data_IF_615941067442
#
_entry.id   IF_615941067442
#
_cell.length_a   1.000
_cell.length_b   1.000
_cell.length_c   1.000
_cell.angle_alpha   90.00
_cell.angle_beta   90.00
_cell.angle_gamma   90.00
#
_symmetry.space_group_name_H-M   'P 1'
#
loop_
_entity.id
_entity.type
_entity.pdbx_description
1 polymer ?
#
# COMPACT_ATOMS: atom_id res chain seq x y z
N UNK A 1 3.04 11.36 6.60
CA UNK A 1 2.03 10.91 5.91
C UNK A 1 2.33 10.34 5.03
N UNK A 2 1.49 9.16 4.08
CA UNK A 2 1.80 8.50 2.49
C UNK A 2 0.76 8.95 2.11
N UNK A 3 0.76 9.13 0.76
CA UNK A 3 -0.26 9.43 -0.29
C UNK A 3 -0.02 8.48 -1.88
N UNK A 4 -0.69 8.49 -2.34
CA UNK A 4 -0.32 8.02 -3.58
C UNK A 4 0.41 9.08 -4.45
N UNK A 5 2.03 8.76 -5.17
CA UNK A 5 2.38 9.36 -5.69
C UNK A 5 2.14 10.64 -6.89
N UNK A 6 0.80 10.20 -7.60
CA UNK A 6 -0.06 10.90 -8.57
C UNK A 6 -0.46 12.10 -7.49
N UNK A 7 -1.01 12.04 -6.39
CA UNK A 7 -1.30 12.76 -6.06
C UNK A 7 -0.88 13.99 -4.76
N UNK A 8 0.34 13.45 -4.46
CA UNK A 8 1.67 14.27 -3.47
C UNK A 8 1.27 15.08 -3.44
N UNK A 9 1.30 16.52 -4.72
CA UNK A 9 1.43 17.35 -4.99
C UNK A 9 0.33 18.12 -4.40
N UNK A 10 -1.02 17.50 -4.85
CA UNK A 10 -2.35 18.71 -4.40
C UNK A 10 -2.44 18.28 -3.58
N UNK A 11 -2.68 16.76 -2.47
CA UNK A 11 -2.37 16.88 -1.06
C UNK A 11 -1.32 17.81 -0.23
N UNK A 12 0.23 18.40 -0.56
CA UNK A 12 0.57 19.08 -0.30
C UNK A 12 0.57 20.38 -0.31
N UNK A 13 -0.42 20.69 -1.19
CA UNK A 13 -0.93 22.36 -1.61
C UNK A 13 -1.64 22.72 -0.71
N UNK A 14 -3.44 21.71 -0.46
CA UNK A 14 -3.77 21.73 0.30
C UNK A 14 -3.58 21.65 1.89
N UNK A 15 -2.95 20.86 2.20
CA UNK A 15 -2.19 21.58 3.49
C UNK A 15 -1.49 22.68 3.98
N UNK A 16 -0.82 22.90 2.81
CA UNK A 16 0.11 24.72 2.96
C UNK A 16 -1.31 25.12 2.95
N UNK A 17 -2.04 25.34 2.04
CA UNK A 17 -3.15 26.28 2.21
C UNK A 17 -4.17 26.20 3.60
N UNK A 18 -4.43 25.52 4.00
CA UNK A 18 -5.05 25.01 5.33
C UNK A 18 -3.72 25.60 6.67
N UNK A 19 -2.61 25.61 6.55
CA UNK A 19 -1.72 26.06 7.51
C UNK A 19 -1.74 27.52 7.08
N UNK A 20 -2.08 28.83 5.99
CA UNK A 20 -2.12 29.38 6.05
C UNK A 20 -3.34 30.52 5.91
N UNK A 21 -4.57 29.55 5.86
CA UNK A 21 -6.22 30.05 5.86
C UNK A 21 -6.92 29.84 7.33
N UNK A 22 -6.60 28.68 7.22
CA UNK A 22 -7.51 27.92 8.65
C UNK A 22 -7.02 27.82 10.03
N UNK A 23 -5.45 27.28 9.81
CA UNK A 23 -4.48 26.70 10.91
C UNK A 23 -3.32 28.13 10.82
N UNK A 24 -3.62 28.92 10.78
CA UNK A 24 -2.19 29.90 11.06
C UNK A 24 -1.40 30.08 12.48
N UNK A 25 -2.02 29.86 13.56
CA UNK A 25 -1.28 29.53 14.37
C UNK A 25 -0.97 28.36 14.93
N UNK A 26 -0.86 27.42 14.09
CA UNK A 26 -0.22 25.96 14.28
C UNK A 26 1.40 25.83 13.81
N UNK A 27 2.19 25.83 14.86
CA UNK A 27 3.94 25.86 14.37
C UNK A 27 4.06 24.54 13.69
N UNK A 28 3.68 24.30 12.54
CA UNK A 28 4.25 22.68 11.85
C UNK A 28 4.54 23.17 10.09
N UNK A 29 5.58 22.24 10.20
CA UNK A 29 6.31 22.84 8.97
C UNK A 29 6.14 21.46 8.12
N UNK A 30 5.71 21.78 6.94
CA UNK A 30 5.79 20.95 5.75
C UNK A 30 6.94 20.68 4.90
N UNK A 31 7.33 20.00 4.35
CA UNK A 31 8.44 18.87 3.69
C UNK A 31 7.91 17.70 2.70
N UNK A 32 8.39 17.57 1.20
CA UNK A 32 7.77 16.99 0.22
C UNK A 32 9.10 15.96 0.31
N UNK A 33 8.91 14.91 0.73
CA UNK A 33 10.22 13.47 1.05
C UNK A 33 9.95 12.76 -0.13
N UNK A 34 8.82 13.03 -0.93
CA UNK A 34 8.59 12.10 -2.06
C UNK A 34 9.27 10.94 -2.84
N UNK A 35 10.46 12.15 -3.65
CA UNK A 35 11.74 11.33 -4.19
C UNK A 35 12.53 10.85 -3.28
N UNK A 36 12.99 11.42 -2.13
CA UNK A 36 13.73 10.95 -1.24
C UNK A 36 14.15 9.42 -0.84
N UNK A 37 12.71 8.93 -1.30
CA UNK A 37 12.35 7.65 -0.78
C UNK A 37 12.23 5.81 -2.32
N UNK A 38 12.74 4.77 -2.01
CA UNK A 38 11.81 3.93 -3.07
C UNK A 38 10.99 3.56 -2.51
N UNK A 39 10.47 3.00 -3.00
CA UNK A 39 9.78 1.88 -2.22
C UNK A 39 9.54 0.56 -2.95
N UNK A 40 9.36 -0.53 -2.47
CA UNK A 40 9.46 -2.09 -3.11
C UNK A 40 8.33 -2.64 -2.40
N UNK A 41 7.36 -2.94 -2.79
CA UNK A 41 6.02 -3.92 -2.32
C UNK A 41 6.68 -5.11 -2.57
N UNK A 42 6.23 -6.32 -2.00
CA UNK A 42 6.41 -7.97 -1.99
C UNK A 42 5.00 -8.39 -1.46
N UNK A 43 4.31 -8.77 -2.32
CA UNK A 43 2.88 -9.22 -2.37
C UNK A 43 2.92 -10.92 -2.25
N UNK A 44 1.86 -11.27 -2.09
CA UNK A 44 1.32 -12.75 -2.78
C UNK A 44 1.86 -14.22 -0.76
N UNK A 45 0.92 -14.79 -1.14
CA UNK A 45 0.89 -15.92 0.00
C UNK A 45 2.36 -16.67 0.72
N UNK A 46 3.60 -16.42 -0.08
CA UNK A 46 4.85 -16.19 0.44
C UNK A 46 5.88 -15.22 0.56
N UNK A 47 5.17 -13.77 0.42
CA UNK A 47 5.69 -12.70 0.79
C UNK A 47 6.24 -12.59 2.43
N UNK A 48 6.02 -13.03 2.85
CA UNK A 48 5.99 -13.54 4.63
C UNK A 48 7.50 -13.93 4.77
N UNK A 49 7.59 -15.20 3.88
CA UNK A 49 8.58 -16.31 3.82
C UNK A 49 9.88 -15.27 3.30
N UNK A 50 9.62 -14.19 2.31
CA UNK A 50 10.77 -13.79 1.47
C UNK A 50 11.29 -12.74 2.38
N UNK A 51 10.30 -11.52 3.06
CA UNK A 51 11.06 -10.44 3.58
C UNK A 51 11.91 -10.70 4.43
N UNK A 52 11.40 -12.08 5.56
CA UNK A 52 11.84 -12.79 6.79
C UNK A 52 13.22 -13.01 6.09
N UNK A 53 14.07 -13.71 4.96
CA UNK A 53 15.05 -13.72 4.50
C UNK A 53 15.63 -12.57 4.38
N UNK A 54 15.19 -11.16 3.79
CA UNK A 54 15.76 -9.69 3.44
C UNK A 54 16.14 -9.61 4.66
N UNK A 55 14.87 -9.67 5.52
CA UNK A 55 15.24 -8.42 7.21
C UNK A 55 15.18 -9.81 8.13
N UNK A 56 16.12 -10.54 8.54
CA UNK A 56 16.03 -11.65 9.62
C UNK A 56 15.78 -11.20 10.92
N UNK A 57 16.23 -9.65 11.18
CA UNK A 57 16.28 -9.23 12.66
C UNK A 57 14.70 -8.66 12.97
N UNK A 58 13.97 -8.87 12.09
CA UNK A 58 12.22 -8.41 12.66
C UNK A 58 11.67 -9.19 12.22
N UNK A 59 11.03 -9.36 13.70
CA UNK A 59 9.62 -10.52 13.81
C UNK A 59 8.38 -10.25 12.88
N UNK A 60 7.75 -10.70 11.55
CA UNK A 60 7.04 -10.85 10.86
C UNK A 60 5.94 -11.40 11.83
N UNK A 61 5.54 -12.29 12.59
CA UNK A 61 4.20 -12.85 13.53
C UNK A 61 3.22 -11.82 13.51
N UNK A 62 1.99 -12.27 13.36
CA UNK A 62 0.64 -11.59 13.11
C UNK A 62 0.82 -10.48 14.46
N UNK A 63 1.01 -10.84 15.23
CA UNK A 63 0.80 -10.58 16.90
C UNK A 63 1.85 -9.26 16.85
N UNK A 64 3.13 -9.48 16.24
CA UNK A 64 4.06 -8.66 16.66
C UNK A 64 3.99 -7.40 15.72
N UNK A 65 3.35 -7.70 14.16
CA UNK A 65 3.81 -7.17 12.78
C UNK A 65 2.06 -7.04 12.05
N UNK A 66 1.04 -6.35 13.15
CA UNK A 66 -0.31 -6.47 12.55
C UNK A 66 -0.42 -5.85 11.05
N UNK A 67 -1.55 -5.94 10.56
CA UNK A 67 -2.13 -5.22 9.33
C UNK A 67 -2.41 -3.64 9.97
N UNK A 68 -1.39 -3.23 8.71
CA UNK A 68 -1.36 -1.64 8.89
C UNK A 68 -1.06 -0.90 10.13
N UNK A 69 0.10 -2.07 10.00
CA UNK A 69 1.16 -1.30 11.39
C UNK A 69 2.86 -0.83 10.42
N UNK A 70 3.27 -0.28 11.00
CA UNK A 70 5.11 -0.31 10.34
C UNK A 70 5.83 -0.41 11.22
N UNK A 71 7.13 -1.07 10.88
CA UNK A 71 8.40 -1.20 11.90
C UNK A 71 9.15 -0.37 10.75
N UNK A 72 10.61 0.13 11.92
CA UNK A 72 11.92 0.34 10.99
C UNK A 72 12.93 -0.60 11.00
N UNK A 73 13.63 -0.84 10.44
CA UNK A 73 14.26 -2.13 10.43
C UNK A 73 15.69 -1.78 9.48
N UNK A 74 16.37 -2.86 9.44
CA UNK A 74 17.83 -2.15 8.49
C UNK A 74 17.85 -4.06 7.53
N UNK A 75 17.96 -3.37 6.25
CA UNK A 75 18.48 -4.71 5.29
C UNK A 75 20.00 -4.32 5.39
N UNK A 76 20.96 -5.49 5.83
CA UNK A 76 22.27 -5.25 6.24
C UNK A 76 22.37 -3.90 7.00
N UNK A 77 23.02 -2.71 5.82
CA UNK A 77 23.48 -1.59 6.53
C UNK A 77 22.05 -0.53 6.25
N UNK A 78 21.96 -1.04 5.30
CA UNK A 78 20.41 -0.24 4.93
C UNK A 78 19.18 0.44 6.16
N UNK A 79 19.06 1.67 6.57
CA UNK A 79 17.98 1.71 7.35
C UNK A 79 16.86 1.87 6.39
N UNK A 80 15.80 0.84 6.91
CA UNK A 80 14.61 1.12 6.07
C UNK A 80 13.14 1.24 7.28
N UNK A 81 11.48 1.35 6.65
CA UNK A 81 10.47 1.44 6.68
C UNK A 81 10.02 0.09 5.94
N UNK A 82 9.52 -0.05 7.18
CA UNK A 82 8.86 -1.35 6.36
C UNK A 82 7.10 -1.67 6.38
N UNK A 83 6.30 -1.36 5.91
CA UNK A 83 4.81 -1.73 6.15
C UNK A 83 4.00 -2.68 5.97
N UNK A 84 3.18 -2.90 6.52
CA UNK A 84 2.21 -4.36 6.25
C UNK A 84 0.58 -4.06 5.65
N UNK A 85 1.16 -3.36 4.75
CA UNK A 85 -0.15 -2.70 3.85
C UNK A 85 -0.20 -3.33 2.65
N UNK A 86 -1.41 -3.44 1.56
CA UNK A 86 -1.93 -4.19 0.82
C UNK A 86 -2.18 -3.54 -0.13
N UNK A 87 -2.32 -2.98 -1.27
CA UNK A 87 -2.88 -2.85 -2.48
C UNK A 87 -3.25 -3.63 -3.60
N UNK A 88 -2.45 -4.76 -3.00
CA UNK A 88 -3.57 -6.28 -4.35
C UNK A 88 -4.36 -6.89 -3.44
N UNK A 89 -4.57 -6.76 -2.01
CA UNK A 89 -5.57 -7.35 -1.51
C UNK A 89 -4.66 -9.12 -0.90
N UNK A 90 -3.75 -9.15 -1.10
CA UNK A 90 -2.99 -10.40 -0.72
C UNK A 90 -2.03 -10.03 0.36
N UNK A 91 -1.41 -10.56 1.36
CA UNK A 91 -0.88 -10.62 2.09
C UNK A 91 0.89 -10.02 1.50
N UNK A 92 0.93 -8.64 1.95
CA UNK A 92 2.00 -8.09 1.26
C UNK A 92 3.02 -6.82 2.58
N UNK A 93 4.37 -6.82 2.15
CA UNK A 93 4.93 -5.55 2.09
C UNK A 93 5.41 -4.66 1.76
N UNK A 94 5.51 -3.30 2.26
CA UNK A 94 5.91 -2.24 1.45
C UNK A 94 7.48 -2.04 2.22
N UNK A 95 8.80 -1.70 1.57
CA UNK A 95 10.22 -1.48 2.07
C UNK A 95 10.00 -0.12 1.48
N UNK A 96 10.34 0.70 2.59
CA UNK A 96 10.84 1.93 2.08
C UNK A 96 12.24 2.03 2.02
N UNK A 97 13.08 2.42 1.58
CA UNK A 97 14.16 2.65 1.37
C UNK A 97 14.57 4.42 0.78
N UNK A 98 15.83 5.08 1.55
CA UNK A 98 16.38 6.15 0.82
C UNK A 98 16.24 5.45 -0.78
N UNK A 99 16.26 6.28 -1.78
CA UNK A 99 16.19 6.32 -3.03
C UNK A 99 16.84 5.91 -4.06
N UNK A 100 18.59 6.21 -3.54
CA UNK A 100 19.42 5.37 -4.10
C UNK A 100 19.89 4.22 -3.61
N UNK A 101 19.73 3.73 -2.66
CA UNK A 101 19.21 1.96 -2.37
C UNK A 101 17.92 1.17 -2.93
N UNK A 102 17.06 1.72 -3.80
CA UNK A 102 15.90 1.31 -4.11
C UNK A 102 16.46 -0.43 -4.84
N UNK A 103 17.42 -0.07 -6.43
CA UNK A 103 17.97 -1.03 -7.09
C UNK A 103 18.47 -2.10 -6.48
N UNK A 104 19.17 -1.77 -5.10
CA UNK A 104 20.04 -2.81 -3.97
C UNK A 104 18.70 -3.78 -3.45
N UNK A 105 17.95 -3.08 -3.04
CA UNK A 105 16.63 -3.75 -2.07
C UNK A 105 15.69 -4.61 -3.25
N UNK A 106 15.56 -4.20 -4.09
CA UNK A 106 15.05 -5.04 -5.23
C UNK A 106 15.76 -5.92 -5.62
N UNK A 107 17.11 -5.84 -6.03
CA UNK A 107 17.99 -7.23 -6.41
C UNK A 107 18.12 -8.10 -4.69
N UNK A 108 18.05 -7.56 -3.96
CA UNK A 108 17.97 -8.41 -2.74
C UNK A 108 16.24 -9.75 -2.18
N UNK A 109 15.26 -8.29 -2.74
CA UNK A 109 14.20 -9.40 -2.67
C UNK A 109 13.85 -10.25 -3.91
N UNK A 110 14.49 -9.85 -5.42
CA UNK A 110 14.29 -10.82 -6.12
C UNK A 110 15.20 -12.35 -6.04
N UNK A 111 16.54 -12.15 -5.13
CA UNK A 111 17.10 -13.10 -4.74
C UNK A 111 16.43 -13.97 -3.54
N UNK A 112 16.04 -13.58 -2.46
CA UNK A 112 15.39 -14.30 -1.68
C UNK A 112 14.32 -14.88 -2.31
N UNK A 113 13.60 -14.25 -3.19
CA UNK A 113 12.02 -15.01 -3.94
C UNK A 113 12.47 -15.80 -4.85
N UNK A 114 13.75 -16.34 -5.69
CA UNK A 114 14.27 -17.34 -6.37
C UNK A 114 13.33 -18.79 -6.02
N UNK A 115 13.33 -18.99 -4.87
CA UNK A 115 12.85 -20.21 -4.83
C UNK A 115 11.40 -20.70 -4.05
N UNK A 116 11.01 -19.24 -4.68
CA UNK A 116 9.50 -18.99 -4.25
C UNK A 116 8.85 -18.46 -5.68
N UNK A 117 9.35 -18.84 -6.42
CA UNK A 117 8.86 -17.83 -8.45
C UNK A 117 8.58 -16.70 -7.70
N UNK A 118 9.25 -15.39 -7.35
CA UNK A 118 8.95 -14.30 -7.43
C UNK A 118 9.02 -13.99 -8.47
N UNK A 119 7.95 -13.61 -9.54
CA UNK A 119 8.04 -12.69 -10.44
C UNK A 119 8.14 -11.15 -10.36
N UNK A 120 8.15 -10.36 -11.18
CA UNK A 120 7.99 -8.42 -11.29
C UNK A 120 6.88 -8.64 -11.67
N UNK A 121 5.93 -7.88 -11.21
CA UNK A 121 4.69 -7.56 -11.99
C UNK A 121 4.61 -5.49 -11.81
N UNK A 122 3.88 -5.54 -13.05
CA UNK A 122 3.97 -3.84 -13.09
C UNK A 122 2.16 -3.47 -13.08
N UNK A 123 1.93 -2.47 -13.01
CA UNK A 123 0.72 -1.37 -12.42
C UNK A 123 -0.33 -2.29 -12.85
N UNK A 124 -0.67 -2.56 -13.92
CA UNK A 124 -1.71 -2.97 -14.41
C UNK A 124 -2.06 -4.42 -13.95
N UNK A 125 -1.13 -5.18 -13.73
CA UNK A 125 -1.57 -6.69 -12.61
C UNK A 125 -1.91 -6.30 -11.51
N UNK A 126 -1.49 -5.34 -10.90
CA UNK A 126 -1.65 -4.74 -9.53
C UNK A 126 -2.96 -4.31 -9.73
N UNK A 127 -3.62 -3.61 -11.01
CA UNK A 127 -4.94 -3.01 -10.50
C UNK A 127 -6.02 -4.37 -10.64
N UNK A 128 -5.21 -5.47 -11.70
CA UNK A 128 -6.15 -7.20 -11.64
C UNK A 128 -6.42 -7.80 -10.35
N UNK A 129 -5.37 -8.21 -9.47
CA UNK A 129 -5.11 -8.26 -8.59
C UNK A 129 -6.10 -7.77 -7.61
N UNK A 130 -5.90 -6.26 -7.08
CA UNK A 130 -7.08 -5.85 -6.73
C UNK A 130 -8.16 -5.89 -6.55
N UNK A 131 -8.86 -6.10 -8.19
CA UNK A 131 -10.40 -6.26 -8.42
C UNK A 131 -10.62 -7.78 -8.01
N UNK A 132 -9.76 -8.38 -8.34
CA UNK A 132 -9.97 -9.96 -8.26
C UNK A 132 -10.19 -10.35 -5.96
N UNK A 133 -9.81 -9.81 -5.87
CA UNK A 133 -10.10 -9.46 -3.88
C UNK A 133 -11.37 -8.79 -4.07
N UNK A 134 -11.75 -8.05 -4.60
CA UNK A 134 -13.11 -6.87 -4.06
C UNK A 134 -12.57 -5.27 -3.77
N UNK A 135 -11.38 -5.28 -3.87
CA UNK A 135 -10.10 -3.78 -3.50
C UNK A 135 -11.09 -2.54 -4.16
N UNK A 136 -11.94 -1.66 -3.77
CA UNK A 136 -11.99 -0.73 -4.58
C UNK A 136 -10.51 0.57 -4.66
N UNK A 137 -10.43 1.28 -5.45
CA UNK A 137 -9.75 2.79 -5.67
C UNK A 137 -10.43 3.73 -5.86
N UNK A 138 -10.07 4.41 -4.73
CA UNK A 138 -10.99 5.71 -4.20
C UNK A 138 -10.31 6.72 -5.24
N UNK A 139 -11.21 7.43 -6.11
CA UNK A 139 -11.14 8.40 -6.79
C UNK A 139 -10.86 7.55 -8.09
N UNK A 140 -10.69 6.36 -8.47
CA UNK A 140 -10.86 5.59 -9.52
C UNK A 140 -12.47 4.88 -9.65
N UNK A 141 -12.64 3.94 -9.22
CA UNK A 141 -13.66 3.53 -9.10
C UNK A 141 -15.03 4.22 -8.40
N UNK A 142 -14.68 4.92 -7.73
CA UNK A 142 -15.49 6.20 -7.10
C UNK A 142 -15.56 7.34 -7.12
N UNK A 143 -15.85 8.38 -6.81
CA UNK A 143 -15.77 9.82 -6.46
C UNK A 143 -16.86 10.70 -5.88
N UNK A 144 -15.80 11.52 -5.53
CA UNK A 144 -17.11 13.03 -4.55
C UNK A 144 -18.56 12.04 -4.81
N UNK A 145 -19.52 12.15 -5.07
CA UNK A 145 -21.02 11.33 -5.34
C UNK A 145 -21.30 10.55 -4.81
N UNK A 146 -20.18 9.32 -4.34
CA UNK A 146 -20.76 8.45 -3.45
C UNK A 146 -21.18 8.96 -2.16
N UNK A 147 -22.11 8.40 -1.60
CA UNK A 147 -22.71 8.58 -0.47
C UNK A 147 -22.22 7.45 0.55
N UNK A 148 -22.61 7.57 2.06
CA UNK A 148 -22.21 6.50 3.07
C UNK A 148 -23.38 5.51 2.62
N UNK A 149 -24.98 5.83 2.12
CA UNK A 149 -26.27 5.19 1.53
C UNK A 149 -25.38 4.30 0.20
N UNK A 150 -24.59 4.46 -0.32
CA UNK A 150 -23.88 3.57 -1.39
C UNK A 150 -23.49 2.19 -0.95
N UNK A 151 -22.50 2.60 0.34
CA UNK A 151 -21.53 1.72 0.64
C UNK A 151 -22.00 0.89 2.10
N UNK A 152 -23.27 1.13 2.74
CA UNK A 152 -23.96 0.50 3.71
C UNK A 152 -25.45 -0.16 2.93
N UNK A 153 -25.88 0.23 1.66
CA UNK A 153 -26.69 -0.56 0.65
C UNK A 153 -26.12 -1.71 0.55
N UNK A 154 -26.84 -3.41 1.00
CA UNK A 154 -26.14 -4.34 0.61
C UNK A 154 -27.09 -4.27 -0.99
N UNK A 155 -25.62 -4.52 -2.06
CA UNK A 155 -25.80 -5.06 -3.03
C UNK A 155 -27.05 -6.35 -3.60
N UNK A 156 -27.51 -6.36 -4.56
CA UNK A 156 -28.70 -7.06 -4.87
C UNK A 156 -28.00 -8.35 -4.51
N UNK A 157 -26.61 -8.59 -5.02
CA UNK A 157 -25.10 -10.07 -4.65
C UNK A 157 -25.26 -9.89 -3.59
N UNK A 158 -25.42 -9.05 -2.50
CA UNK A 158 -25.40 -9.63 -0.88
C UNK A 158 -26.39 -10.08 -0.29
N UNK A 159 -27.67 -10.26 -0.57
CA UNK A 159 -28.69 -10.21 -0.23
C UNK A 159 -28.73 -11.96 -0.50
N UNK A 160 -29.12 -13.19 0.21
CA UNK A 160 -29.57 -14.78 -0.05
C UNK A 160 -30.40 -14.42 -1.15
N UNK A 161 -31.33 -13.88 -0.66
CA UNK A 161 -32.91 -13.64 -2.06
C UNK A 161 -32.59 -13.58 -2.83
N UNK A 162 -31.26 -12.89 -3.63
CA UNK A 162 -31.68 -11.87 -4.76
C UNK A 162 -31.07 -13.20 -5.66
N UNK A 163 -32.51 -13.82 -6.14
CA UNK A 163 -31.77 -14.54 -7.27
C UNK A 163 -32.57 -13.94 -8.60
N UNK A 164 -31.07 -13.13 -9.27
CA UNK A 164 -31.48 -12.60 -10.10
C UNK A 164 -32.76 -13.66 -11.25
N UNK A 165 -33.49 -12.85 -11.62
CA UNK A 165 -34.36 -13.68 -12.49
C UNK A 165 -33.47 -14.47 -13.91
N UNK A 166 -33.36 -15.55 -13.94
CA UNK A 166 -33.07 -16.27 -15.56
C UNK A 166 -33.68 -15.65 -16.30
N UNK A 167 -33.19 -14.85 -16.66
CA UNK A 167 -33.34 -14.25 -18.11
C UNK A 167 -33.45 -15.49 -18.99
N UNK A 168 -34.29 -15.97 -19.88
CA UNK A 168 -34.64 -16.60 -20.80
C UNK A 168 -33.95 -15.86 -21.84
#
# INVERSE_FOLDING_TARGET
MTTTTGGAANVMGKLEDYLQTEWPELDVYLTSVTDHYATVSVCGPNSKKIISQVIPDLDFSDENFPHMSFKNAKIAKIKCRVMRISFTGEHSYEINVQANYGKSVWEKCMEAGKQFNITPYGTETMHLLRAEKGFIIVGQDTDATMTCLLYTSPSPRDVEESRMPSSA
#
